data_IF_232624303186
#
_entry.id   IF_232624303186
#
_cell.length_a   1.000
_cell.length_b   1.000
_cell.length_c   1.000
_cell.angle_alpha   90.00
_cell.angle_beta   90.00
_cell.angle_gamma   90.00
#
_symmetry.space_group_name_H-M   'P 1'
#
loop_
_entity.id
_entity.type
_entity.pdbx_description
1 polymer ?
#
# COMPACT_ATOMS: atom_id res chain seq x y z
N UNK A 1 27.08 22.26 53.40
CA UNK A 1 27.30 21.83 52.34
C UNK A 1 25.70 21.63 51.23
N UNK A 2 26.13 23.34 50.37
CA UNK A 2 24.75 23.66 50.08
C UNK A 2 24.56 22.62 48.64
N UNK A 3 23.48 21.83 48.48
CA UNK A 3 23.08 21.07 47.35
C UNK A 3 22.46 21.88 46.41
N UNK A 4 22.78 22.49 45.27
CA UNK A 4 22.10 23.55 44.38
C UNK A 4 21.41 22.37 43.61
N UNK A 5 19.92 22.61 43.24
CA UNK A 5 18.81 21.91 42.49
C UNK A 5 19.71 21.76 40.80
N UNK A 6 19.56 20.67 40.44
CA UNK A 6 20.11 20.13 39.28
C UNK A 6 19.28 21.00 38.05
N UNK A 7 19.53 21.96 37.29
CA UNK A 7 19.08 22.44 36.03
C UNK A 7 19.13 21.62 34.83
N UNK A 8 19.05 20.52 35.02
CA UNK A 8 18.76 19.42 33.75
C UNK A 8 17.66 18.82 33.31
N UNK A 9 16.52 19.10 33.90
CA UNK A 9 15.23 18.67 33.39
C UNK A 9 14.48 19.15 31.89
N UNK A 10 14.83 20.43 31.92
CA UNK A 10 13.78 21.10 30.84
C UNK A 10 14.07 20.32 29.54
N UNK A 11 15.39 20.44 29.06
CA UNK A 11 15.63 19.88 27.47
C UNK A 11 15.38 18.26 27.14
N UNK A 12 16.07 17.78 28.17
CA UNK A 12 15.42 16.30 28.02
C UNK A 12 14.65 15.57 27.39
N UNK A 13 13.29 16.39 28.52
CA UNK A 13 11.55 16.30 28.37
C UNK A 13 11.13 16.66 27.03
N UNK A 14 11.58 17.49 26.80
CA UNK A 14 11.57 17.99 24.96
C UNK A 14 11.91 17.34 24.12
N UNK A 15 13.11 16.53 24.20
CA UNK A 15 13.59 15.65 22.92
C UNK A 15 12.93 14.35 23.69
N UNK A 16 12.51 13.80 24.23
CA UNK A 16 11.86 13.00 24.97
C UNK A 16 9.87 12.71 23.96
N UNK A 17 9.69 13.85 24.43
CA UNK A 17 8.22 14.25 23.98
C UNK A 17 8.29 14.26 22.09
N UNK A 18 9.29 14.87 22.15
CA UNK A 18 9.25 15.10 19.96
C UNK A 18 10.06 13.89 19.92
N UNK A 19 9.80 13.01 19.89
CA UNK A 19 10.73 11.77 19.76
C UNK A 19 9.32 10.19 19.93
N UNK A 20 8.96 10.76 20.99
CA UNK A 20 7.49 10.07 21.55
C UNK A 20 6.49 10.19 20.18
N UNK A 21 6.17 11.52 19.98
CA UNK A 21 5.35 11.49 18.58
C UNK A 21 5.53 11.26 17.44
N UNK A 22 6.77 11.20 16.91
CA UNK A 22 7.61 10.72 15.70
C UNK A 22 6.74 9.75 15.81
N UNK A 23 7.56 8.55 16.73
CA UNK A 23 6.94 7.08 16.64
C UNK A 23 5.06 7.24 16.95
N UNK A 24 4.80 7.84 17.21
CA UNK A 24 3.03 7.33 17.14
C UNK A 24 3.05 7.91 15.80
N UNK A 25 3.38 8.99 14.71
CA UNK A 25 2.52 8.92 13.79
C UNK A 25 3.48 7.75 12.76
N UNK A 26 4.82 7.57 12.94
CA UNK A 26 5.20 5.46 12.21
C UNK A 26 4.22 4.68 12.70
N UNK A 27 4.04 4.59 13.53
CA UNK A 27 2.97 3.77 14.11
C UNK A 27 1.58 3.50 13.52
N UNK A 28 1.02 5.20 13.51
CA UNK A 28 0.08 4.88 12.79
C UNK A 28 -0.57 5.05 11.50
N UNK A 29 0.72 5.01 10.58
CA UNK A 29 0.74 5.76 9.09
C UNK A 29 1.35 3.75 8.75
N UNK A 30 1.77 3.17 10.16
CA UNK A 30 2.11 1.82 9.37
C UNK A 30 0.57 0.88 9.42
N UNK A 31 0.21 1.09 10.84
CA UNK A 31 -1.45 0.45 10.72
C UNK A 31 -2.38 0.77 9.73
N UNK A 32 -2.45 2.35 8.96
CA UNK A 32 -3.36 2.18 8.32
C UNK A 32 -2.79 1.81 6.76
N UNK A 33 -1.51 1.57 6.48
CA UNK A 33 -1.62 0.93 5.36
C UNK A 33 -1.34 -0.54 5.53
N UNK A 34 -1.41 -1.15 6.33
CA UNK A 34 -1.86 -2.50 6.46
C UNK A 34 -3.05 -2.76 6.22
N UNK A 35 -4.26 -1.88 6.92
CA UNK A 35 -5.33 -1.81 7.01
C UNK A 35 -5.43 -1.51 5.28
N UNK A 36 -4.96 -0.66 4.53
CA UNK A 36 -5.44 -0.41 3.48
C UNK A 36 -5.45 -1.90 2.61
N UNK A 37 -3.92 -2.60 2.78
CA UNK A 37 -3.37 -3.61 1.68
C UNK A 37 -4.44 -4.81 2.03
N UNK A 38 -5.04 -4.29 3.57
CA UNK A 38 -5.89 -5.83 4.02
C UNK A 38 -7.33 -5.50 2.95
N UNK A 39 -7.77 -4.25 3.30
CA UNK A 39 -9.14 -4.43 2.72
C UNK A 39 -9.13 -4.43 0.87
N UNK A 40 -7.89 -3.57 0.27
CA UNK A 40 -7.64 -3.74 -1.03
C UNK A 40 -7.39 -5.27 -1.84
N UNK A 41 -6.70 -6.23 -0.71
CA UNK A 41 -6.13 -7.36 -1.42
C UNK A 41 -7.22 -8.30 -2.29
N UNK A 42 -8.01 -8.46 -1.67
CA UNK A 42 -9.26 -8.87 -2.87
C UNK A 42 -10.00 -8.25 -3.80
N UNK A 43 -9.56 -7.10 -3.95
CA UNK A 43 -9.90 -6.48 -5.51
C UNK A 43 -9.23 -6.23 -6.18
N UNK A 44 -8.94 -7.32 -6.99
CA UNK A 44 -8.34 -7.35 -8.42
C UNK A 44 -8.92 -6.17 -9.47
N UNK A 45 -8.22 -5.55 -9.64
CA UNK A 45 -7.85 -4.00 -10.96
C UNK A 45 -8.84 -4.73 -11.70
N UNK A 46 -9.76 -4.58 -12.28
CA UNK A 46 -10.71 -5.22 -13.34
C UNK A 46 -10.13 -5.12 -14.80
N UNK A 47 -9.05 -4.54 -14.96
CA UNK A 47 -8.24 -4.45 -16.12
C UNK A 47 -7.55 -5.66 -16.31
N UNK A 48 -6.68 -6.51 -15.27
CA UNK A 48 -6.65 -7.43 -14.84
C UNK A 48 -7.23 -8.58 -15.22
N UNK A 49 -8.64 -8.30 -15.33
CA UNK A 49 -9.48 -9.20 -15.93
C UNK A 49 -9.32 -9.87 -17.45
N UNK A 50 -8.66 -9.06 -18.38
CA UNK A 50 -8.69 -8.70 -19.59
C UNK A 50 -7.27 -9.62 -20.08
N UNK A 51 -6.57 -9.76 -19.26
CA UNK A 51 -5.30 -10.24 -19.51
C UNK A 51 -5.98 -12.28 -19.41
N UNK A 52 -6.74 -11.93 -17.85
CA UNK A 52 -6.67 -13.19 -17.60
C UNK A 52 -7.83 -14.21 -18.61
N UNK A 53 -8.72 -13.46 -19.72
CA UNK A 53 -9.55 -13.85 -20.28
C UNK A 53 -8.45 -14.23 -21.44
N UNK A 54 -7.86 -13.00 -22.36
CA UNK A 54 -7.32 -13.73 -23.26
C UNK A 54 -6.37 -14.85 -23.09
N UNK A 55 -5.60 -15.27 -21.71
CA UNK A 55 -4.58 -15.93 -21.06
C UNK A 55 -5.51 -17.31 -21.38
N UNK A 56 -6.58 -17.73 -20.99
CA UNK A 56 -7.91 -18.62 -20.99
C UNK A 56 -7.93 -18.92 -22.69
N UNK A 57 -8.09 -17.97 -23.33
CA UNK A 57 -8.51 -18.35 -24.66
C UNK A 57 -7.60 -18.67 -25.41
N UNK A 58 -6.48 -18.27 -25.37
CA UNK A 58 -5.01 -18.53 -25.65
C UNK A 58 -4.92 -20.02 -25.02
N UNK A 59 -5.12 -20.24 -23.41
CA UNK A 59 -4.82 -21.88 -23.48
C UNK A 59 -5.64 -23.07 -24.06
N UNK A 60 -7.28 -22.17 -24.62
CA UNK A 60 -7.94 -23.21 -25.19
C UNK A 60 -8.18 -23.06 -26.64
N UNK A 61 -6.79 -22.65 -27.59
CA UNK A 61 -6.81 -22.60 -28.65
C UNK A 61 -7.28 -21.52 -29.70
N UNK A 62 -8.07 -20.64 -28.67
CA UNK A 62 -9.24 -19.78 -29.69
C UNK A 62 -7.56 -18.47 -29.82
N UNK A 63 -6.64 -18.29 -29.39
CA UNK A 63 -5.76 -17.40 -29.96
C UNK A 63 -6.15 -16.27 -28.95
N UNK A 64 -4.78 -14.84 -28.84
CA UNK A 64 -4.95 -13.68 -28.27
C UNK A 64 -6.22 -13.05 -28.45
N UNK A 65 -7.36 -13.24 -28.01
CA UNK A 65 -8.98 -12.84 -28.18
C UNK A 65 -9.75 -12.37 -27.16
N UNK A 66 -10.47 -11.58 -27.18
CA UNK A 66 -11.64 -11.23 -25.75
C UNK A 66 -12.65 -12.07 -26.36
N UNK A 67 -13.17 -11.66 -27.18
CA UNK A 67 -14.50 -12.88 -27.49
C UNK A 67 -14.09 -13.30 -28.54
N UNK A 68 -14.86 -14.44 -28.85
CA UNK A 68 -14.77 -15.57 -29.48
C UNK A 68 -14.92 -15.18 -31.03
N UNK A 69 -14.47 -15.10 -32.24
CA UNK A 69 -15.01 -14.98 -33.64
C UNK A 69 -14.74 -13.15 -34.29
N UNK A 70 -14.16 -12.64 -32.66
CA UNK A 70 -14.63 -11.13 -32.83
C UNK A 70 -12.17 -10.53 -32.76
N UNK A 71 -11.78 -9.82 -33.67
CA UNK A 71 -10.73 -9.67 -33.39
C UNK A 71 -10.59 -8.09 -33.31
N UNK A 72 -10.67 -7.42 -32.04
CA UNK A 72 -10.55 -5.92 -31.79
C UNK A 72 -9.60 -5.91 -30.73
N UNK A 73 -8.80 -4.86 -31.09
CA UNK A 73 -8.20 -4.88 -29.82
C UNK A 73 -8.63 -4.63 -28.60
N UNK A 74 -8.01 -5.22 -27.48
CA UNK A 74 -8.60 -5.24 -26.08
C UNK A 74 -8.16 -4.24 -25.67
N UNK A 75 -7.27 -3.78 -25.68
CA UNK A 75 -6.44 -2.78 -24.88
C UNK A 75 -6.10 -1.59 -24.61
N UNK A 76 -6.20 -0.59 -23.98
CA UNK A 76 -6.01 0.70 -24.55
C UNK A 76 -4.66 0.87 -22.81
N UNK A 77 -3.96 0.31 -23.05
CA UNK A 77 -2.88 -0.14 -22.38
C UNK A 77 -1.37 0.40 -22.71
N UNK A 78 -0.92 1.60 -22.73
CA UNK A 78 0.16 1.59 -23.38
C UNK A 78 1.70 1.66 -22.83
#
# INVERSE_FOLDING_TARGET
MIKFPSMIDGKTNIIRAKGGFARAILILSLVLVIFYLYGTWFYPTDDAYISYRYAQNLAEGNGLVYNLGERVEGYSNF
#
